data_IF_317523442910
#
_entry.id   IF_317523442910
#
_cell.length_a   1.000
_cell.length_b   1.000
_cell.length_c   1.000
_cell.angle_alpha   90.00
_cell.angle_beta   90.00
_cell.angle_gamma   90.00
#
_symmetry.space_group_name_H-M   'P 1'
#
loop_
_entity.id
_entity.type
_entity.pdbx_description
1 polymer ?
#
# COMPACT_ATOMS: atom_id res chain seq x y z
N UNK A 1 -14.48 -35.55 -15.38
CA UNK A 1 -14.07 -35.67 -13.38
C UNK A 1 -13.46 -34.43 -13.81
N UNK A 2 -14.46 -33.55 -12.79
CA UNK A 2 -13.92 -31.77 -11.94
C UNK A 2 -13.90 -31.90 -10.99
N UNK A 3 -12.56 -31.81 -10.82
CA UNK A 3 -11.53 -31.91 -9.64
C UNK A 3 -12.29 -30.15 -8.92
N UNK A 4 -13.19 -30.47 -8.07
CA UNK A 4 -13.55 -29.02 -7.32
C UNK A 4 -11.96 -29.02 -6.66
N UNK A 5 -11.21 -28.17 -6.87
CA UNK A 5 -10.17 -27.63 -5.88
C UNK A 5 -11.18 -26.82 -4.98
N UNK A 6 -11.49 -27.57 -3.96
CA UNK A 6 -11.91 -26.17 -2.77
C UNK A 6 -11.30 -24.76 -3.05
N UNK A 7 -11.75 -23.73 -3.59
CA UNK A 7 -10.99 -22.14 -3.41
C UNK A 7 -9.96 -21.80 -2.14
N UNK A 8 -8.89 -21.68 -2.37
CA UNK A 8 -7.86 -21.63 -1.90
C UNK A 8 -8.26 -20.35 -1.28
N UNK A 9 -8.20 -20.29 0.48
CA UNK A 9 -8.42 -19.08 1.07
C UNK A 9 -7.79 -17.64 -0.01
N UNK A 10 -8.52 -16.78 0.25
CA UNK A 10 -8.01 -15.58 -0.13
C UNK A 10 -6.78 -14.61 0.23
N UNK A 11 -6.01 -14.04 -0.60
CA UNK A 11 -4.90 -13.42 -0.48
C UNK A 11 -4.71 -12.34 -0.43
N UNK A 12 -4.67 -11.32 0.49
CA UNK A 12 -4.39 -9.79 0.87
C UNK A 12 -2.72 -9.23 0.68
N UNK A 13 -2.01 -9.01 0.04
CA UNK A 13 -0.85 -8.42 0.20
C UNK A 13 -1.03 -6.99 0.36
N UNK A 14 -0.05 -6.35 0.80
CA UNK A 14 -0.02 -5.17 0.76
C UNK A 14 1.37 -4.45 0.18
N UNK A 15 1.49 -3.42 -0.30
CA UNK A 15 2.94 -2.68 0.10
C UNK A 15 2.65 -1.11 0.17
N UNK A 16 3.14 -1.54 1.87
CA UNK A 16 3.39 -0.03 2.54
C UNK A 16 4.29 0.84 2.78
N UNK A 17 4.22 2.01 3.53
CA UNK A 17 5.84 2.28 3.65
C UNK A 17 5.57 3.95 3.53
N UNK A 18 6.50 5.06 3.79
CA UNK A 18 6.57 6.31 3.53
C UNK A 18 6.51 6.86 2.47
N UNK A 19 6.07 8.03 1.88
CA UNK A 19 5.98 9.18 0.40
C UNK A 19 7.44 8.77 0.17
N UNK A 20 7.82 8.37 -1.00
CA UNK A 20 9.01 8.11 -1.62
C UNK A 20 9.81 7.24 -1.64
N UNK A 21 8.69 6.29 -0.65
CA UNK A 21 10.05 4.66 -0.78
C UNK A 21 9.79 3.88 -2.18
N UNK A 22 8.90 4.30 -3.33
CA UNK A 22 8.52 3.05 -4.04
C UNK A 22 7.95 2.04 -4.03
N UNK A 23 7.38 2.31 -3.35
CA UNK A 23 5.77 1.20 -3.34
C UNK A 23 5.42 0.67 -4.38
N UNK A 24 4.87 1.51 -5.48
CA UNK A 24 4.12 1.61 -6.34
C UNK A 24 4.95 0.74 -7.17
N UNK A 25 6.25 1.00 -7.75
CA UNK A 25 7.32 0.67 -8.41
C UNK A 25 7.58 -0.81 -8.41
N UNK A 26 7.82 -1.39 -6.84
CA UNK A 26 8.13 -2.24 -6.69
C UNK A 26 7.31 -3.09 -6.25
N UNK A 27 5.88 -3.05 -6.31
CA UNK A 27 4.49 -3.33 -6.58
C UNK A 27 4.46 -3.78 -7.99
N UNK A 28 4.16 -3.21 -8.63
CA UNK A 28 4.51 -3.36 -10.40
C UNK A 28 5.18 -4.19 -10.71
N UNK A 29 6.59 -4.54 -9.97
CA UNK A 29 7.68 -5.30 -10.23
C UNK A 29 7.28 -6.33 -9.68
N UNK A 30 6.69 -6.62 -8.62
CA UNK A 30 6.80 -8.20 -7.64
C UNK A 30 5.33 -8.82 -8.74
N UNK A 31 4.33 -8.22 -9.09
CA UNK A 31 2.66 -8.63 -9.42
C UNK A 31 3.13 -9.72 -10.18
N UNK A 32 3.91 -9.38 -11.50
CA UNK A 32 4.56 -10.71 -12.40
C UNK A 32 4.94 -11.68 -11.94
N UNK A 33 5.76 -11.55 -10.86
CA UNK A 33 6.38 -12.95 -10.38
C UNK A 33 5.57 -13.45 -9.21
N UNK A 34 5.06 -12.48 -8.54
CA UNK A 34 3.82 -13.66 -7.33
C UNK A 34 3.25 -14.19 -8.89
N UNK A 35 2.12 -13.94 -9.40
CA UNK A 35 1.44 -14.52 -10.17
C UNK A 35 1.94 -15.81 -10.80
N UNK A 36 3.41 -15.40 -11.62
CA UNK A 36 3.99 -16.61 -11.93
C UNK A 36 4.60 -18.07 -10.84
N UNK A 37 4.66 -17.43 -9.70
CA UNK A 37 4.94 -18.79 -9.02
C UNK A 37 4.04 -19.09 -7.92
N UNK A 38 2.82 -17.71 -7.45
CA UNK A 38 1.30 -18.65 -6.88
C UNK A 38 0.69 -19.52 -8.27
N UNK A 39 0.89 -19.14 -9.60
CA UNK A 39 -0.30 -19.35 -10.13
C UNK A 39 -1.70 -19.13 -10.03
N UNK A 40 -1.63 -18.07 -9.77
CA UNK A 40 -2.97 -16.64 -8.76
C UNK A 40 -3.07 -15.37 -9.80
N UNK A 41 -4.08 -15.10 -9.75
CA UNK A 41 -4.37 -14.10 -10.43
C UNK A 41 -4.92 -12.91 -9.27
N UNK A 42 -4.51 -11.09 -9.52
CA UNK A 42 -4.60 -10.51 -8.17
C UNK A 42 -5.48 -9.43 -8.75
N UNK A 43 -6.32 -9.03 -8.13
CA UNK A 43 -6.85 -7.50 -8.10
C UNK A 43 -6.08 -6.32 -7.86
N UNK A 44 -5.15 -5.63 -9.08
CA UNK A 44 -4.25 -4.60 -8.32
C UNK A 44 -5.17 -3.33 -7.97
N UNK A 45 -4.54 -2.72 -6.83
CA UNK A 45 -5.38 -1.47 -6.53
C UNK A 45 -4.38 -0.38 -5.64
N UNK A 46 -3.92 0.46 -6.52
CA UNK A 46 -3.08 1.33 -5.82
C UNK A 46 -3.91 2.63 -5.93
N UNK A 47 -3.46 3.29 -4.45
CA UNK A 47 -4.65 4.45 -3.43
C UNK A 47 -3.98 5.69 -4.86
N UNK A 48 -3.19 5.90 -5.25
CA UNK A 48 -2.71 7.10 -6.06
C UNK A 48 -3.78 6.82 -7.73
N UNK A 49 -4.05 5.64 -7.96
CA UNK A 49 -4.72 5.25 -9.13
C UNK A 49 -6.08 6.02 -8.91
N UNK A 50 -6.55 4.86 -8.00
CA UNK A 50 -7.91 4.38 -7.50
C UNK A 50 -8.65 6.05 -6.98
N UNK A 51 -7.93 6.75 -6.20
CA UNK A 51 -8.49 8.01 -5.81
C UNK A 51 -7.88 9.29 -6.32
N UNK A 52 -6.69 9.49 -6.84
CA UNK A 52 -5.72 10.75 -7.59
C UNK A 52 -6.53 11.52 -8.55
N UNK A 53 -7.52 11.64 -9.03
CA UNK A 53 -8.39 12.19 -9.97
C UNK A 53 -9.49 12.70 -9.13
N UNK A 54 -10.22 11.52 -8.35
CA UNK A 54 -11.25 12.06 -7.83
C UNK A 54 -10.66 13.31 -6.41
N UNK A 55 -9.57 13.35 -6.09
CA UNK A 55 -9.13 13.69 -4.19
C UNK A 55 -8.52 14.88 -5.08
N UNK A 56 -7.76 15.17 -6.35
CA UNK A 56 -7.66 16.17 -6.81
C UNK A 56 -9.00 17.28 -7.27
N UNK A 57 -10.00 16.82 -8.01
CA UNK A 57 -11.20 17.23 -8.23
C UNK A 57 -11.69 18.22 -6.67
N UNK A 58 -11.92 17.49 -6.09
CA UNK A 58 -12.09 17.76 -4.91
C UNK A 58 -11.57 18.82 -4.35
N UNK A 59 -10.20 18.62 -4.07
CA UNK A 59 -9.33 19.71 -3.67
C UNK A 59 -9.31 21.18 -4.42
N UNK A 60 -9.38 21.02 -5.63
CA UNK A 60 -9.45 22.32 -6.36
C UNK A 60 -11.23 22.74 -5.71
N UNK A 61 -12.17 22.16 -5.92
CA UNK A 61 -12.93 22.79 -5.52
C UNK A 61 -13.44 23.49 -4.06
N UNK A 62 -12.48 23.07 -3.03
CA UNK A 62 -12.00 23.30 -2.20
C UNK A 62 -11.42 24.31 -1.72
N UNK A 63 -10.28 24.05 -1.92
CA UNK A 63 -8.91 24.49 -1.53
C UNK A 63 -8.33 25.50 -2.49
N UNK A 64 -8.63 25.54 -4.25
CA UNK A 64 -8.29 25.64 -5.13
C UNK A 64 -7.11 24.82 -5.36
N UNK A 65 -6.49 24.04 -4.46
CA UNK A 65 -5.14 23.63 -4.47
C UNK A 65 -4.83 21.94 -5.06
N UNK A 66 -5.50 21.49 -6.21
CA UNK A 66 -5.64 19.88 -6.84
C UNK A 66 -4.62 18.88 -6.62
N UNK A 67 -3.49 19.52 -6.11
CA UNK A 67 -1.90 18.82 -5.77
C UNK A 67 -2.15 18.36 -3.98
N UNK A 68 -2.71 19.40 -3.42
CA UNK A 68 -2.46 18.92 -1.97
C UNK A 68 -3.16 17.53 -1.99
N UNK A 69 -2.22 16.69 -1.11
CA UNK A 69 -2.76 15.47 -0.05
C UNK A 69 -1.40 15.12 0.64
N UNK A 70 -1.17 16.42 1.43
CA UNK A 70 -0.54 16.08 2.81
C UNK A 70 -1.22 17.27 3.63
N UNK A 71 -1.80 18.63 3.97
CA UNK A 71 -1.90 19.40 4.71
C UNK A 71 -2.86 18.78 5.52
N UNK A 72 -3.15 19.51 6.83
CA UNK A 72 -4.00 19.00 7.58
C UNK A 72 -5.25 19.24 6.96
N UNK A 73 -6.02 20.00 6.16
CA UNK A 73 -7.41 20.02 5.54
C UNK A 73 -7.64 18.80 4.57
N UNK A 74 -6.59 18.33 3.39
CA UNK A 74 -6.53 16.89 3.13
C UNK A 74 -6.84 15.99 4.11
N UNK A 75 -5.89 15.44 5.14
CA UNK A 75 -5.89 14.90 6.20
C UNK A 75 -7.06 14.65 6.90
N UNK A 76 -7.59 16.12 7.23
CA UNK A 76 -9.01 15.46 7.89
C UNK A 76 -10.31 15.47 7.17
N UNK A 77 -9.60 15.56 5.78
CA UNK A 77 -11.54 15.52 5.20
C UNK A 77 -11.50 14.63 3.76
N UNK A 78 -10.31 14.56 3.87
CA UNK A 78 -10.23 13.41 2.27
C UNK A 78 -9.49 12.16 2.45
N UNK A 79 -8.54 12.17 3.60
CA UNK A 79 -7.70 11.07 3.22
C UNK A 79 -8.03 9.85 4.00
N UNK A 80 -9.07 9.65 5.51
CA UNK A 80 -9.68 8.48 5.54
C UNK A 80 -10.77 7.55 4.66
N UNK A 81 -11.42 8.61 4.19
CA UNK A 81 -12.30 8.18 2.77
C UNK A 81 -11.63 7.17 1.98
N UNK A 82 -10.40 7.67 1.57
CA UNK A 82 -9.70 7.54 0.62
C UNK A 82 -9.43 5.96 1.03
N UNK A 83 -8.80 5.55 2.40
CA UNK A 83 -8.42 4.39 2.91
C UNK A 83 -9.38 3.32 2.64
N UNK A 84 -10.78 4.20 3.29
CA UNK A 84 -11.64 3.46 3.74
C UNK A 84 -12.46 2.89 2.26
N UNK A 85 -12.81 3.46 1.41
CA UNK A 85 -13.34 2.99 -0.03
C UNK A 85 -12.51 1.81 -0.60
N UNK A 86 -10.99 1.83 -0.20
CA UNK A 86 -9.80 1.24 -0.90
C UNK A 86 -10.08 -0.14 -0.16
N UNK A 87 -10.22 -0.30 1.13
CA UNK A 87 -10.18 -1.47 2.09
C UNK A 87 -11.84 -2.00 1.33
N UNK A 88 -12.88 -1.59 1.41
CA UNK A 88 -14.06 -1.62 0.92
C UNK A 88 -14.23 -2.71 -0.53
N UNK A 89 -13.54 -1.74 -1.71
CA UNK A 89 -13.19 -2.58 -2.80
C UNK A 89 -12.29 -4.26 -2.34
N UNK A 90 -11.23 -3.48 -1.68
CA UNK A 90 -10.28 -5.39 -1.30
C UNK A 90 -10.94 -5.88 -0.63
N UNK A 91 -13.01 -6.12 0.33
CA UNK A 91 -13.43 -6.31 0.82
C UNK A 91 -14.30 -7.29 0.13
N UNK A 92 -14.62 -6.32 -0.67
CA UNK A 92 -15.92 -6.89 -2.39
C UNK A 92 -14.91 -7.76 -2.75
N UNK A 93 -13.61 -7.73 -3.64
CA UNK A 93 -13.01 -8.68 -3.78
C UNK A 93 -12.48 -10.17 -3.09
N UNK A 94 -12.24 -9.87 -2.18
CA UNK A 94 -11.30 -11.16 -0.88
C UNK A 94 -13.14 -12.36 -0.99
N UNK A 95 -14.22 -10.95 -1.02
CA UNK A 95 -15.44 -11.91 -0.29
C UNK A 95 -15.82 -13.05 -1.68
N UNK A 96 -15.27 -12.62 -2.80
CA UNK A 96 -15.48 -13.20 -4.15
C UNK A 96 -14.56 -14.26 -4.54
N UNK A 97 -13.81 -13.93 -3.82
CA UNK A 97 -12.62 -15.08 -3.47
C UNK A 97 -10.99 -14.71 -4.37
N UNK A 98 -11.00 -13.26 -5.13
CA UNK A 98 -10.38 -12.50 -5.42
C UNK A 98 -9.32 -12.06 -4.30
N UNK A 99 -8.13 -12.68 -4.99
CA UNK A 99 -6.97 -12.26 -4.22
C UNK A 99 -6.48 -10.47 -4.32
N UNK A 100 -6.12 -10.30 -3.69
CA UNK A 100 -6.20 -8.32 -3.87
C UNK A 100 -4.68 -8.08 -3.12
N UNK A 101 -3.68 -6.97 -4.19
CA UNK A 101 -2.96 -6.19 -3.93
C UNK A 101 -2.90 -4.88 -3.24
N UNK A 102 -3.11 -4.68 -2.32
CA UNK A 102 -2.90 -2.82 -2.08
C UNK A 102 -1.63 -2.36 -1.94
N UNK A 103 -1.88 -1.27 -2.93
CA UNK A 103 -0.68 0.00 -2.47
C UNK A 103 -0.75 1.09 -2.20
N UNK A 104 -0.13 1.48 -1.20
CA UNK A 104 -0.37 3.06 -0.58
C UNK A 104 0.47 2.72 1.37
N UNK A 105 0.25 4.34 1.44
CA UNK A 105 0.64 4.27 2.90
C UNK A 105 0.34 3.04 3.97
N UNK A 106 -0.71 3.18 4.17
CA UNK A 106 -1.33 2.22 5.25
C UNK A 106 -0.30 2.28 6.84
N UNK A 107 -0.25 3.46 7.06
CA UNK A 107 1.01 3.65 8.01
C UNK A 107 -0.15 3.74 9.58
N UNK A 108 -1.21 4.58 9.53
CA UNK A 108 -1.84 4.64 10.72
C UNK A 108 -2.68 3.59 11.24
N UNK A 109 -3.30 2.76 9.79
CA UNK A 109 -3.80 1.28 9.82
C UNK A 109 -2.82 -0.43 10.19
N UNK A 110 -1.22 0.15 9.77
CA UNK A 110 -0.12 -0.88 10.20
C UNK A 110 -0.24 -0.63 11.60
N UNK A 111 -0.08 0.72 12.51
CA UNK A 111 0.71 1.01 13.47
C UNK A 111 -0.78 0.82 14.46
N UNK A 112 -2.00 0.57 14.66
CA UNK A 112 -3.19 0.53 14.94
C UNK A 112 -3.75 -0.77 15.23
N UNK A 113 -2.54 -2.18 14.31
CA UNK A 113 -2.86 -3.27 14.27
C UNK A 113 -4.24 -3.79 13.56
N UNK A 114 -4.91 -2.53 12.88
CA UNK A 114 -6.20 -3.14 11.75
C UNK A 114 -6.16 -3.68 10.99
N UNK A 115 -4.76 -3.91 10.02
CA UNK A 115 -4.32 -4.65 8.58
C UNK A 115 -4.30 -5.79 9.34
N UNK A 116 -4.37 -6.29 10.37
CA UNK A 116 -3.78 -7.47 10.87
C UNK A 116 -4.76 -8.44 11.31
N UNK A 117 -6.30 -7.41 11.44
CA UNK A 117 -7.42 -8.29 11.65
C UNK A 117 -8.61 -8.65 10.51
N UNK A 118 -8.50 -9.52 10.13
CA UNK A 118 -9.72 -10.26 8.73
C UNK A 118 -11.25 -9.98 9.80
N UNK A 119 -11.27 -10.02 10.83
CA UNK A 119 -12.37 -10.09 11.34
C UNK A 119 -12.94 -8.44 11.76
N UNK A 120 -12.07 -7.45 11.83
CA UNK A 120 -12.44 -6.31 12.14
C UNK A 120 -11.93 -5.47 10.70
N UNK A 121 -11.56 -5.83 9.50
CA UNK A 121 -11.70 -5.79 8.63
C UNK A 121 -13.07 -5.90 7.57
N UNK A 122 -13.64 -6.97 7.82
CA UNK A 122 -14.80 -7.63 7.56
C UNK A 122 -14.51 -8.53 6.42
N UNK A 123 -13.45 -8.98 6.06
CA UNK A 123 -12.66 -9.87 5.07
C UNK A 123 -12.94 -11.16 5.88
N UNK A 124 -13.29 -12.63 4.68
CA UNK A 124 -13.05 -13.43 4.96
C UNK A 124 -11.64 -14.17 6.20
N UNK A 125 -12.32 -14.57 6.60
CA UNK A 125 -11.10 -14.80 8.22
C UNK A 125 -9.94 -15.90 8.05
N UNK A 126 -10.45 -16.64 6.60
CA UNK A 126 -9.18 -17.74 6.44
C UNK A 126 -8.27 -17.13 5.58
N UNK A 127 -8.47 -15.24 5.16
CA UNK A 127 -7.96 -14.12 4.47
C UNK A 127 -6.31 -14.47 4.97
N UNK A 128 -5.65 -14.84 4.17
CA UNK A 128 -3.96 -14.53 4.39
C UNK A 128 -3.32 -13.20 3.97
N UNK A 129 -2.53 -12.65 5.28
CA UNK A 129 -2.23 -11.20 4.76
C UNK A 129 -0.69 -11.25 5.08
N UNK A 130 -0.32 -10.75 3.61
CA UNK A 130 0.87 -10.67 3.84
C UNK A 130 1.57 -8.81 3.66
N UNK A 131 2.56 -8.07 4.30
CA UNK A 131 2.57 -7.03 3.97
C UNK A 131 3.76 -6.94 4.00
N UNK A 132 4.69 -6.30 2.73
CA UNK A 132 5.53 -5.92 2.41
C UNK A 132 5.90 -4.15 2.86
N UNK A 133 6.55 -4.21 3.51
CA UNK A 133 7.13 -2.62 4.28
C UNK A 133 8.41 -2.07 3.70
N UNK A 134 7.70 -1.16 2.82
CA UNK A 134 9.47 -0.78 1.98
C UNK A 134 9.68 0.87 2.93
N UNK A 135 10.85 0.47 3.46
CA UNK A 135 11.84 1.20 4.07
C UNK A 135 12.59 1.93 2.87
N UNK A 136 12.91 3.19 3.45
CA UNK A 136 13.99 4.53 2.60
C UNK A 136 14.52 5.48 3.56
N UNK A 137 15.56 5.62 3.92
CA UNK A 137 16.36 6.61 4.68
C UNK A 137 15.78 7.61 4.21
N UNK A 138 15.26 9.14 4.91
CA UNK A 138 14.54 10.10 5.13
C UNK A 138 15.11 10.99 3.67
N UNK A 139 16.19 11.24 3.74
CA UNK A 139 17.11 12.56 2.78
C UNK A 139 17.32 11.48 1.37
N UNK A 140 16.57 10.14 1.66
CA UNK A 140 17.05 9.64 -0.28
C UNK A 140 15.48 9.61 -0.49
N UNK A 141 14.68 9.62 0.60
CA UNK A 141 12.84 10.19 0.18
C UNK A 141 12.84 11.13 -0.49
N UNK A 142 13.36 12.06 0.41
CA UNK A 142 13.17 13.48 -0.31
C UNK A 142 13.80 13.88 -1.45
N UNK A 143 14.96 13.72 -1.42
CA UNK A 143 15.97 13.24 -2.76
C UNK A 143 14.87 12.58 -3.79
N UNK A 144 14.39 11.77 -4.03
CA UNK A 144 13.64 11.47 -5.07
C UNK A 144 12.22 11.87 -5.34
N UNK A 145 11.81 12.46 -4.06
CA UNK A 145 10.20 13.28 -4.40
C UNK A 145 10.84 14.38 -5.26
N UNK A 146 12.26 15.06 -4.79
CA UNK A 146 12.54 16.44 -5.52
C UNK A 146 12.59 16.29 -6.66
N UNK A 147 13.60 15.09 -7.17
CA UNK A 147 13.93 14.47 -8.81
C UNK A 147 12.44 14.31 -9.64
N UNK A 148 11.53 13.35 -8.63
CA UNK A 148 10.70 13.00 -9.82
C UNK A 148 9.30 14.32 -10.16
N UNK A 149 9.80 15.81 -9.23
CA UNK A 149 8.73 16.96 -9.34
C UNK A 149 7.42 16.66 -9.63
N UNK A 150 6.92 16.06 -8.59
CA UNK A 150 5.56 15.46 -8.82
C UNK A 150 4.82 16.23 -7.89
N UNK A 151 3.83 16.80 -8.28
CA UNK A 151 3.32 18.51 -8.16
C UNK A 151 2.52 18.22 -6.24
N UNK A 152 1.84 16.90 -6.49
CA UNK A 152 1.51 16.63 -5.43
C UNK A 152 2.54 16.28 -3.94
N UNK A 153 4.15 16.45 -4.30
CA UNK A 153 5.11 16.45 -3.01
C UNK A 153 5.25 17.52 -2.48
N UNK A 154 4.47 18.80 -3.39
CA UNK A 154 4.97 20.40 -3.14
C UNK A 154 4.87 20.69 -1.50
N UNK A 155 3.42 19.99 -1.13
CA UNK A 155 2.93 20.54 0.50
C UNK A 155 4.53 19.85 1.35
N UNK A 156 4.69 17.93 1.20
CA UNK A 156 5.47 17.72 1.90
C UNK A 156 6.99 18.17 1.97
N UNK A 157 7.72 18.51 0.78
CA UNK A 157 8.79 19.09 0.33
C UNK A 157 8.98 20.65 0.85
N UNK A 158 7.67 21.52 0.91
CA UNK A 158 7.93 22.57 1.74
C UNK A 158 7.92 22.87 2.91
N UNK A 159 6.82 21.79 3.65
CA UNK A 159 6.63 21.07 5.15
C UNK A 159 7.52 19.84 5.81
N UNK A 160 8.56 19.95 5.12
CA UNK A 160 9.58 18.71 5.56
C UNK A 160 9.52 18.42 6.98
N UNK A 161 9.93 18.99 8.06
CA UNK A 161 9.96 19.17 9.19
C UNK A 161 8.88 18.56 9.98
N UNK A 162 7.16 18.69 9.28
CA UNK A 162 5.96 18.48 9.73
C UNK A 162 5.95 17.14 9.19
N UNK A 163 6.03 17.15 7.95
CA UNK A 163 6.25 15.62 7.03
C UNK A 163 6.76 14.66 7.76
N UNK A 164 7.95 14.59 8.02
CA UNK A 164 8.53 13.61 8.93
C UNK A 164 8.21 12.99 10.22
N UNK A 165 7.63 14.06 10.81
CA UNK A 165 7.21 14.04 12.58
C UNK A 165 6.26 12.84 12.40
N UNK A 166 5.36 13.10 11.34
CA UNK A 166 4.39 11.58 11.20
C UNK A 166 5.02 10.53 10.64
N UNK A 167 5.97 10.18 10.01
CA UNK A 167 6.52 8.52 9.52
C UNK A 167 6.34 8.10 11.37
N UNK A 168 6.02 6.81 11.29
CA UNK A 168 5.92 6.00 11.50
C UNK A 168 7.04 4.48 11.63
N UNK A 169 7.13 3.91 12.89
CA UNK A 169 7.95 2.40 12.29
C UNK A 169 6.67 1.52 12.45
N UNK A 170 6.44 0.45 11.62
CA UNK A 170 5.80 -0.49 11.93
C UNK A 170 6.12 -1.80 13.05
N UNK A 171 4.83 -2.14 13.59
CA UNK A 171 5.34 -3.02 14.60
C UNK A 171 5.87 -4.00 14.24
N UNK A 172 6.29 -5.10 15.32
CA UNK A 172 6.88 -6.19 14.99
C UNK A 172 5.72 -7.15 14.93
N UNK A 173 5.70 -7.51 13.10
CA UNK A 173 4.27 -8.58 13.15
C UNK A 173 5.21 -9.51 12.11
N UNK A 174 4.28 -11.04 12.19
CA UNK A 174 4.77 -12.34 11.49
C UNK A 174 4.16 -11.91 9.72
N UNK A 175 3.07 -11.39 9.88
CA UNK A 175 2.85 -10.81 8.27
C UNK A 175 3.55 -10.01 7.74
N UNK A 176 4.56 -8.87 8.43
CA UNK A 176 5.33 -7.93 8.01
C UNK A 176 6.76 -8.25 7.71
N UNK A 177 7.27 -8.10 6.58
CA UNK A 177 8.67 -8.28 5.66
C UNK A 177 9.00 -6.97 5.66
N UNK A 178 9.81 -6.81 5.84
CA UNK A 178 10.95 -5.14 5.66
C UNK A 178 11.95 -5.21 4.59
N UNK A 179 11.33 -4.39 3.87
CA UNK A 179 12.08 -4.27 2.26
C UNK A 179 13.12 -2.96 2.12
N UNK A 180 14.25 -2.65 2.45
CA UNK A 180 15.58 -1.25 2.48
C UNK A 180 15.37 -1.06 1.30
N UNK A 181 14.54 -0.13 0.37
CA UNK A 181 14.84 0.42 -0.97
C UNK A 181 16.23 1.52 -1.03
N UNK A 182 17.06 1.32 -0.50
CA UNK A 182 18.34 2.23 -0.90
C UNK A 182 19.04 2.11 -1.78
N UNK A 183 19.42 0.59 -1.87
CA UNK A 183 20.08 0.05 -3.05
C UNK A 183 19.13 -1.03 -3.49
N UNK A 184 19.08 -0.84 -4.88
CA UNK A 184 17.65 -2.29 -5.09
C UNK A 184 18.92 -3.56 -5.12
N UNK A 185 18.40 -4.04 -4.66
CA UNK A 185 19.24 -5.89 -4.44
C UNK A 185 18.21 -6.71 -4.92
N UNK A 186 18.55 -7.49 -6.23
CA UNK A 186 17.81 -8.71 -6.48
C UNK A 186 17.60 -9.42 -5.97
N UNK A 187 18.56 -9.94 -4.73
CA UNK A 187 18.54 -11.20 -3.86
C UNK A 187 17.55 -11.20 -2.54
N UNK A 188 17.52 -9.63 -2.44
CA UNK A 188 16.65 -9.26 -1.12
C UNK A 188 15.27 -9.10 -2.34
N UNK A 189 14.72 -8.82 -3.13
CA UNK A 189 13.51 -8.88 -3.92
C UNK A 189 13.06 -10.59 -4.01
N UNK A 190 14.00 -11.30 -4.15
CA UNK A 190 13.14 -12.32 -4.40
C UNK A 190 13.15 -13.19 -3.46
N UNK A 191 13.61 -13.04 -2.22
CA UNK A 191 13.03 -13.00 -0.78
C UNK A 191 11.95 -12.42 -0.67
N UNK A 192 11.73 -11.24 -0.82
CA UNK A 192 10.40 -10.68 -0.62
C UNK A 192 9.50 -11.17 -1.45
N UNK A 193 9.04 -11.39 -2.90
CA UNK A 193 8.61 -12.33 -3.68
C UNK A 193 8.59 -13.60 -3.18
N UNK A 194 9.41 -14.33 -2.80
CA UNK A 194 8.96 -15.82 -2.13
C UNK A 194 7.85 -15.72 -0.80
N UNK A 195 8.54 -14.87 0.01
CA UNK A 195 7.54 -14.22 1.48
C UNK A 195 6.32 -14.01 0.82
N UNK A 196 6.33 -13.25 -0.04
CA UNK A 196 4.51 -12.29 -0.60
C UNK A 196 4.01 -13.83 -1.59
N UNK A 197 4.69 -14.64 -1.59
CA UNK A 197 4.16 -16.10 -2.56
C UNK A 197 3.69 -17.14 -1.68
N UNK A 198 4.52 -16.81 -0.27
CA UNK A 198 4.40 -17.98 0.49
C UNK A 198 3.00 -18.14 1.33
N UNK A 199 1.94 -18.75 1.38
CA UNK A 199 1.15 -18.90 2.28
C UNK A 199 -0.06 -20.56 2.64
N UNK A 200 0.32 -20.27 4.07
CA UNK A 200 0.00 -21.63 4.94
C UNK A 200 -1.58 -21.79 4.38
#
# INVERSE_FOLDING_TARGET
MTCKLSPSAPRLILFAGHAGTGKSTLAKKALPLIVEKTGEDFFFLDKDTAYGAFSSHIMELTTNNPNDRDSPYYLKHLRDWEYAGLIAIAKENLQLGVNVILVGPFSSEIQSGRMFDPEGLGIPRETSIRIAWIDLDENEAKRRMENRADPRDEWKLVHWKEYIKRRVEPPTHESIKRFDNLHFDQNKFNKLIEYLSEFE
#
